data_IF_833425382741
#
_entry.id   IF_833425382741
#
_cell.length_a   1.000
_cell.length_b   1.000
_cell.length_c   1.000
_cell.angle_alpha   90.00
_cell.angle_beta   90.00
_cell.angle_gamma   90.00
#
_symmetry.space_group_name_H-M   'P 1'
#
loop_
_entity.id
_entity.type
_entity.pdbx_description
1 polymer ?
#
# COMPACT_ATOMS: atom_id res chain seq x y z
N UNK A 1 4.63 -2.10 -27.62
CA UNK A 1 4.55 -1.24 -25.68
C UNK A 1 4.74 -2.23 -24.76
N UNK A 2 5.70 -1.68 -23.43
CA UNK A 2 6.03 -2.60 -22.70
C UNK A 2 4.76 -3.07 -21.95
N UNK A 3 4.38 -4.39 -21.33
CA UNK A 3 3.31 -4.98 -20.59
C UNK A 3 3.61 -4.09 -19.57
N UNK A 4 2.25 -3.14 -19.22
CA UNK A 4 2.23 -2.85 -17.84
C UNK A 4 2.96 -3.75 -16.96
N UNK A 5 3.55 -3.66 -15.92
CA UNK A 5 4.10 -4.67 -14.61
C UNK A 5 3.00 -4.29 -14.26
N UNK A 6 2.75 -6.45 -13.62
CA UNK A 6 1.23 -6.52 -12.81
C UNK A 6 1.75 -5.52 -11.44
N UNK A 7 0.83 -5.30 -10.93
CA UNK A 7 1.21 -5.31 -9.20
C UNK A 7 1.09 -6.26 -8.25
N UNK A 8 1.67 -6.91 -8.38
CA UNK A 8 1.31 -7.94 -7.23
C UNK A 8 1.03 -8.07 -5.83
N UNK A 9 0.93 -6.56 -5.23
CA UNK A 9 0.52 -6.67 -4.11
C UNK A 9 2.28 -5.79 -3.32
N UNK A 10 1.96 -5.17 -1.79
CA UNK A 10 3.52 -4.49 -1.67
C UNK A 10 4.14 -6.20 -1.17
N UNK A 11 3.45 -7.31 -0.39
CA UNK A 11 3.60 -8.26 0.55
C UNK A 11 4.91 -9.18 -0.83
N UNK A 12 4.34 -9.45 -1.91
CA UNK A 12 5.44 -9.80 -2.98
C UNK A 12 6.40 -9.00 -3.56
N UNK A 13 6.34 -8.01 -3.41
CA UNK A 13 7.42 -6.84 -3.98
C UNK A 13 8.43 -6.83 -2.90
N UNK A 14 7.82 -6.42 -1.85
CA UNK A 14 8.88 -6.37 -0.84
C UNK A 14 9.07 -7.44 0.32
N UNK A 15 8.65 -9.18 -0.18
CA UNK A 15 8.95 -10.13 0.88
C UNK A 15 10.18 -10.11 1.36
N UNK A 16 10.96 -10.32 1.34
CA UNK A 16 12.48 -10.46 1.78
C UNK A 16 12.84 -9.46 3.12
N UNK A 17 11.75 -8.66 2.80
CA UNK A 17 11.38 -7.19 4.62
C UNK A 17 10.57 -7.26 5.03
N UNK A 18 9.60 -8.53 4.73
CA UNK A 18 8.20 -8.71 5.42
C UNK A 18 7.84 -10.00 6.24
N UNK A 19 7.35 -10.03 7.78
CA UNK A 19 7.30 -11.60 8.23
C UNK A 19 6.16 -12.31 7.78
N UNK A 20 6.97 -13.33 6.70
CA UNK A 20 6.31 -14.16 5.68
C UNK A 20 6.76 -15.12 5.44
N UNK A 21 6.77 -16.26 5.50
CA UNK A 21 7.20 -17.32 4.93
C UNK A 21 7.10 -17.65 3.35
N UNK A 22 7.49 -18.48 2.78
CA UNK A 22 6.93 -18.91 1.38
C UNK A 22 6.05 -20.00 1.12
N UNK A 23 5.75 -20.27 2.22
CA UNK A 23 4.69 -21.46 2.02
C UNK A 23 3.63 -19.87 2.95
N UNK A 24 3.25 -18.68 3.68
CA UNK A 24 2.20 -17.60 4.00
C UNK A 24 1.18 -17.31 2.24
N UNK A 25 0.18 -17.62 2.22
CA UNK A 25 -0.70 -17.59 1.68
C UNK A 25 -1.00 -15.98 1.87
N UNK A 26 -0.40 -15.63 0.78
CA UNK A 26 -0.51 -13.73 0.60
C UNK A 26 -2.29 -13.47 0.44
N UNK A 27 -2.85 -12.60 1.08
CA UNK A 27 -3.69 -11.61 0.53
C UNK A 27 -3.97 -10.75 0.06
N UNK A 28 -3.98 -10.20 -1.23
CA UNK A 28 -3.95 -9.10 -1.26
C UNK A 28 -4.85 -8.38 -2.46
N UNK A 29 -5.04 -7.00 -2.57
CA UNK A 29 -5.80 -6.40 -3.46
C UNK A 29 -5.11 -5.60 -4.70
N UNK A 30 -3.80 -6.06 -4.48
CA UNK A 30 -2.96 -5.28 -5.83
C UNK A 30 -2.37 -3.90 -5.05
N UNK A 31 -2.40 -4.04 -3.60
CA UNK A 31 -2.06 -2.93 -3.15
C UNK A 31 -0.95 -1.74 -2.93
N UNK A 32 -0.66 -0.69 -2.67
CA UNK A 32 1.15 -0.20 -3.09
C UNK A 32 1.17 0.27 -4.64
N UNK A 33 2.39 0.54 -4.33
CA UNK A 33 2.81 1.16 -6.58
C UNK A 33 2.05 2.26 -6.27
N UNK A 34 1.28 3.06 -5.53
CA UNK A 34 1.08 4.46 -5.95
C UNK A 34 2.20 5.45 -6.30
N UNK A 35 1.00 6.48 -6.80
CA UNK A 35 2.44 7.24 -7.96
C UNK A 35 3.19 8.04 -6.92
N UNK A 36 4.40 8.61 -7.32
CA UNK A 36 4.72 9.80 -6.52
C UNK A 36 4.49 11.07 -7.50
N UNK A 37 3.73 12.06 -7.02
CA UNK A 37 3.42 13.05 -8.22
C UNK A 37 4.19 14.35 -8.13
N UNK A 38 4.81 14.67 -9.10
CA UNK A 38 5.65 15.91 -9.01
C UNK A 38 4.84 17.18 -8.81
N UNK A 39 4.63 17.75 -7.53
CA UNK A 39 3.30 19.16 -7.27
C UNK A 39 4.28 20.43 -7.98
N UNK A 40 4.43 20.66 -9.13
CA UNK A 40 5.19 21.95 -9.39
C UNK A 40 4.53 23.01 -9.43
N UNK A 41 3.26 23.14 -9.32
CA UNK A 41 2.44 24.62 -8.77
C UNK A 41 2.69 24.71 -7.75
N UNK A 42 2.48 23.59 -6.75
CA UNK A 42 2.64 23.72 -5.01
C UNK A 42 4.04 23.95 -4.62
N UNK A 43 5.16 23.71 -5.58
CA UNK A 43 6.74 23.75 -5.31
C UNK A 43 6.56 25.68 -5.63
N UNK A 44 5.99 25.89 -6.25
CA UNK A 44 6.32 27.47 -7.22
C UNK A 44 5.70 28.39 -6.18
N UNK A 45 4.41 28.03 -5.09
CA UNK A 45 3.65 28.72 -4.57
C UNK A 45 4.24 28.91 -3.44
N UNK A 46 5.34 27.84 -2.73
CA UNK A 46 5.45 27.70 -1.85
C UNK A 46 7.49 28.39 -1.95
N UNK A 47 8.19 28.00 -2.17
CA UNK A 47 9.38 28.29 -2.17
C UNK A 47 10.03 28.19 -3.76
N UNK A 48 10.61 29.02 -4.63
CA UNK A 48 11.10 28.34 -5.80
C UNK A 48 12.15 27.52 -5.87
N UNK A 49 13.01 26.82 -4.56
CA UNK A 49 14.16 26.11 -4.57
C UNK A 49 13.65 24.76 -4.09
N UNK A 50 12.25 25.14 -3.43
CA UNK A 50 11.58 23.03 -3.04
C UNK A 50 11.38 22.70 -4.05
N UNK A 51 11.03 20.57 -3.97
CA UNK A 51 11.00 20.32 -4.72
C UNK A 51 9.74 18.98 -3.68
N UNK A 52 8.27 19.64 -4.02
CA UNK A 52 7.60 18.63 -3.39
C UNK A 52 6.87 17.17 -4.41
N UNK A 53 7.01 16.57 -3.86
CA UNK A 53 6.31 15.29 -4.50
C UNK A 53 4.82 14.63 -3.91
N UNK A 54 3.57 14.53 -3.99
CA UNK A 54 2.78 13.52 -3.05
C UNK A 54 2.56 12.41 -3.55
N UNK A 55 2.84 11.73 -2.34
CA UNK A 55 2.58 9.76 -2.47
C UNK A 55 1.46 10.04 -2.30
N UNK A 56 0.22 9.66 -3.16
CA UNK A 56 -0.57 9.88 -3.28
C UNK A 56 -1.44 8.28 -3.17
N UNK A 57 -1.63 7.95 -2.19
CA UNK A 57 -2.12 7.15 -1.30
C UNK A 57 -3.81 6.50 -1.40
N UNK A 58 -4.49 8.05 -2.32
CA UNK A 58 -5.96 7.38 -2.58
C UNK A 58 -6.12 6.34 -3.72
N UNK A 59 -5.12 6.35 -4.57
CA UNK A 59 -5.22 5.37 -5.53
C UNK A 59 -4.81 3.99 -4.65
N UNK A 60 -4.70 3.51 -3.61
CA UNK A 60 -4.84 1.89 -3.08
C UNK A 60 -6.61 1.41 -3.02
N UNK A 61 -6.35 0.47 -3.70
CA UNK A 61 -7.71 -0.06 -3.32
C UNK A 61 -8.94 -0.01 -2.61
N UNK A 62 -8.77 0.35 -1.27
CA UNK A 62 -10.27 1.09 -0.78
C UNK A 62 -10.12 2.04 -0.06
N UNK A 63 -9.01 3.24 -1.24
CA UNK A 63 -9.07 4.85 -0.89
C UNK A 63 -7.84 5.15 -0.25
N UNK A 64 -7.35 4.31 0.71
CA UNK A 64 -6.13 4.82 2.09
C UNK A 64 -4.82 4.13 2.00
N UNK A 65 -4.13 4.61 2.51
CA UNK A 65 -2.77 4.05 2.69
C UNK A 65 -2.96 2.66 4.06
N UNK A 66 -4.33 2.55 4.45
CA UNK A 66 -4.09 1.31 5.93
C UNK A 66 -4.41 0.47 5.18
N UNK A 67 -4.58 -0.27 3.42
CA UNK A 67 -4.33 -1.23 2.74
C UNK A 67 -3.37 -1.52 2.96
N UNK A 68 -1.92 -0.93 2.67
CA UNK A 68 -0.55 -1.66 2.88
C UNK A 68 -0.65 -2.26 4.70
N UNK A 69 -1.06 -2.41 5.75
CA UNK A 69 -1.16 -2.92 6.73
C UNK A 69 -1.85 -3.71 6.98
N UNK A 70 -3.47 -4.08 6.20
CA UNK A 70 -3.99 -4.47 6.36
C UNK A 70 -4.03 -5.69 5.12
N UNK A 71 -3.27 -5.34 4.34
CA UNK A 71 -2.69 -6.59 3.51
C UNK A 71 -1.99 -7.84 4.66
N UNK A 72 -1.69 -7.00 5.28
CA UNK A 72 -0.33 -7.52 6.08
C UNK A 72 -1.33 -8.45 7.02
N UNK A 73 -1.88 -7.65 7.86
CA UNK A 73 -2.90 -8.09 9.29
C UNK A 73 -3.65 -9.26 8.67
N UNK A 74 -4.19 -9.00 7.78
CA UNK A 74 -5.10 -10.11 6.80
C UNK A 74 -4.43 -11.09 7.11
N UNK A 75 -3.46 -11.16 5.82
CA UNK A 75 -2.72 -12.47 5.52
C UNK A 75 -1.76 -13.20 6.72
N UNK A 76 -1.77 -12.53 7.99
CA UNK A 76 -1.08 -13.35 9.07
C UNK A 76 -2.37 -13.25 9.72
N UNK A 77 -3.35 -13.16 9.67
CA UNK A 77 -4.38 -13.56 10.30
C UNK A 77 -5.03 -14.54 9.93
N UNK A 78 -5.06 -15.36 8.58
CA UNK A 78 -5.34 -16.16 7.83
C UNK A 78 -4.12 -17.17 8.29
N UNK A 79 -3.00 -16.87 7.99
CA UNK A 79 -2.10 -18.20 8.75
C UNK A 79 -2.38 -18.35 9.51
N UNK A 80 -2.34 -17.81 10.82
CA UNK A 80 -2.72 -18.23 12.09
C UNK A 80 -4.20 -18.34 12.73
N UNK A 81 -5.03 -18.42 11.36
CA UNK A 81 -6.25 -19.70 11.54
C UNK A 81 -7.24 -18.45 12.01
N UNK A 82 -7.45 -17.66 12.46
CA UNK A 82 -8.65 -16.71 13.23
C UNK A 82 -9.57 -16.30 12.11
N UNK A 83 -10.82 -16.24 12.49
CA UNK A 83 -12.22 -16.58 12.11
C UNK A 83 -12.51 -15.46 11.57
N UNK A 84 -12.26 -14.27 13.05
CA UNK A 84 -12.47 -13.37 13.27
C UNK A 84 -11.75 -12.23 13.31
N UNK A 85 -11.93 -11.18 12.47
CA UNK A 85 -10.98 -9.59 12.90
C UNK A 85 -11.80 -8.90 13.48
N UNK A 86 -11.73 -8.04 14.66
CA UNK A 86 -12.38 -6.76 14.68
C UNK A 86 -11.25 -5.33 14.51
N UNK A 87 -11.79 -4.62 14.66
CA UNK A 87 -11.13 -2.78 14.65
C UNK A 87 -11.78 -2.10 15.67
N UNK A 88 -11.30 -1.05 15.98
CA UNK A 88 -12.03 0.31 16.00
C UNK A 88 -11.16 1.40 15.13
N UNK A 89 -12.44 1.53 14.38
CA UNK A 89 -12.06 3.04 13.49
C UNK A 89 -12.53 4.21 14.10
N UNK A 90 -11.32 5.15 12.94
CA UNK A 90 -12.31 6.47 12.93
C UNK A 90 -13.05 6.44 11.11
N UNK A 91 -12.91 5.43 10.47
CA UNK A 91 -13.20 5.30 9.12
C UNK A 91 -12.49 3.86 8.14
N UNK A 92 -11.48 4.60 8.20
CA UNK A 92 -10.63 4.14 6.64
C UNK A 92 -10.41 2.70 7.07
N UNK A 93 -9.87 1.93 8.52
CA UNK A 93 -9.10 0.90 8.97
C UNK A 93 -10.42 0.04 8.88
#
# INVERSE_FOLDING_TARGET
MPRPMRNNGIIERYRTHMPVSDDTCIISLNEGSTPLVPARALSAAIHPKLEIHLKYEGLNPTGSFKDRGMTMAITKAVEEKYEVVMCASTGNT
#
